data_IF_694333729367
#
_entry.id   IF_694333729367
#
_cell.length_a   1.000
_cell.length_b   1.000
_cell.length_c   1.000
_cell.angle_alpha   90.00
_cell.angle_beta   90.00
_cell.angle_gamma   90.00
#
_symmetry.space_group_name_H-M   'P 1'
#
loop_
_entity.id
_entity.type
_entity.pdbx_description
1 polymer ?
#
# COMPACT_ATOMS: atom_id res chain seq x y z
N UNK A 1 -12.86 -4.30 10.88
CA UNK A 1 -12.77 -4.81 9.23
C UNK A 1 -13.06 -3.68 8.17
N UNK A 2 -12.22 -3.27 7.72
CA UNK A 2 -12.67 -2.08 6.74
C UNK A 2 -11.84 -2.83 5.71
N UNK A 3 -12.55 -2.19 4.41
CA UNK A 3 -11.95 -2.41 3.14
C UNK A 3 -11.42 -0.66 2.75
N UNK A 4 -10.35 -0.77 1.93
CA UNK A 4 -9.86 -0.02 1.81
C UNK A 4 -9.30 0.04 0.26
N UNK A 5 -9.61 0.80 -0.59
CA UNK A 5 -8.98 1.04 -1.66
C UNK A 5 -8.01 1.82 -1.70
N UNK A 6 -6.61 1.50 -2.50
CA UNK A 6 -5.16 2.23 -2.21
C UNK A 6 -4.47 2.65 -3.56
N UNK A 7 -5.15 3.66 -4.23
CA UNK A 7 -4.45 4.26 -5.64
C UNK A 7 -2.89 5.14 -4.38
N UNK A 8 -1.84 4.86 -6.21
CA UNK A 8 -0.41 5.46 -5.30
C UNK A 8 0.16 6.04 -7.11
N UNK A 9 0.56 7.36 -6.90
CA UNK A 9 1.15 7.83 -8.33
C UNK A 9 2.38 7.98 -7.51
N UNK A 10 3.71 7.41 -8.80
CA UNK A 10 5.01 7.56 -8.12
C UNK A 10 5.82 7.34 -9.50
N UNK A 11 6.03 8.15 -10.36
CA UNK A 11 7.55 8.33 -11.12
C UNK A 11 8.48 7.16 -10.79
N UNK A 12 9.20 7.31 -9.62
CA UNK A 12 10.14 6.53 -9.44
C UNK A 12 10.10 5.15 -9.28
N UNK A 13 10.32 3.85 -10.10
CA UNK A 13 10.61 3.03 -10.23
C UNK A 13 10.89 2.16 -8.97
N UNK A 14 12.26 2.85 -8.52
CA UNK A 14 12.64 2.00 -6.76
C UNK A 14 11.28 1.69 -6.03
N UNK A 15 11.27 3.40 -5.10
CA UNK A 15 10.29 3.61 -4.50
C UNK A 15 8.74 2.74 -5.07
N UNK A 16 8.35 2.99 -6.30
CA UNK A 16 7.72 2.24 -6.17
C UNK A 16 7.26 0.65 -6.16
N UNK A 17 8.38 -0.30 -6.29
CA UNK A 17 8.43 -1.28 -6.98
C UNK A 17 8.34 -1.62 -4.94
N UNK A 18 8.87 -0.80 -3.91
CA UNK A 18 9.35 -0.64 -2.52
C UNK A 18 7.45 -1.13 -2.09
N UNK A 19 7.26 0.35 -2.97
CA UNK A 19 5.39 0.17 -2.44
C UNK A 19 4.48 -0.37 -2.42
N UNK A 20 4.39 -1.20 -4.18
CA UNK A 20 3.82 -2.43 -4.25
C UNK A 20 4.15 -3.64 -3.27
N UNK A 21 5.67 -4.12 -3.03
CA UNK A 21 5.42 -5.14 -2.22
C UNK A 21 5.20 -4.92 -0.85
N UNK A 22 5.13 -3.57 -0.34
CA UNK A 22 4.70 -3.30 1.14
C UNK A 22 3.18 -3.59 1.33
N UNK A 23 2.57 -3.30 -0.31
CA UNK A 23 0.96 -3.32 -0.08
C UNK A 23 0.76 -4.66 -0.57
N UNK A 24 1.58 -5.05 -1.04
CA UNK A 24 0.87 -6.95 -1.41
C UNK A 24 0.78 -7.81 -0.05
N UNK A 25 1.20 -7.14 1.47
CA UNK A 25 1.85 -7.90 2.97
C UNK A 25 -0.33 -7.22 3.19
N UNK A 26 -0.78 -7.11 2.57
CA UNK A 26 -2.29 -6.10 3.13
C UNK A 26 -3.25 -5.96 2.83
N UNK A 27 -3.23 -6.07 0.93
CA UNK A 27 -4.21 -6.47 0.05
C UNK A 27 -3.53 -7.08 -1.11
N UNK A 28 -4.75 -6.75 -2.41
CA UNK A 28 -4.84 -7.74 -3.96
C UNK A 28 -4.48 -6.58 -4.91
N UNK A 29 -3.62 -6.34 -5.93
CA UNK A 29 -3.17 -5.26 -6.73
C UNK A 29 -4.43 -5.67 -7.79
N UNK A 30 -5.17 -5.07 -7.98
CA UNK A 30 -6.50 -4.71 -8.87
C UNK A 30 -6.19 -4.10 -10.02
N UNK A 31 -4.72 -2.81 -9.94
CA UNK A 31 -4.66 -2.48 -11.35
C UNK A 31 -2.89 -1.92 -11.23
N UNK A 32 -1.93 -1.44 -12.31
CA UNK A 32 -0.59 -1.44 -12.33
C UNK A 32 -0.36 -0.47 -10.87
N UNK A 33 -0.85 0.00 -9.93
CA UNK A 33 -1.27 1.17 -9.39
C UNK A 33 -2.27 1.53 -8.09
N UNK A 34 -2.82 0.35 -7.90
CA UNK A 34 -4.18 0.02 -7.20
C UNK A 34 -4.35 -0.93 -6.47
N UNK A 35 -4.77 -0.58 -5.67
CA UNK A 35 -4.65 -1.82 -4.43
C UNK A 35 -6.41 -2.34 -3.79
N UNK A 36 -6.78 -3.63 -3.08
CA UNK A 36 -7.96 -3.63 -2.87
C UNK A 36 -7.31 -4.20 -1.13
N UNK A 37 -7.69 -3.67 -0.16
CA UNK A 37 -7.07 -4.30 1.16
C UNK A 37 -8.22 -4.26 2.20
N UNK A 38 -8.90 -5.67 2.55
CA UNK A 38 -9.22 -5.73 3.79
C UNK A 38 -8.84 -5.86 5.13
N UNK A 39 -8.63 -4.78 5.42
CA UNK A 39 -7.94 -5.04 6.72
C UNK A 39 -8.12 -4.55 8.12
N UNK A 40 -7.25 -5.14 9.29
CA UNK A 40 -7.62 -4.07 10.65
C UNK A 40 -7.45 -2.69 10.94
N UNK A 41 -8.05 -2.25 12.62
CA UNK A 41 -7.35 -1.06 12.13
C UNK A 41 -5.75 -1.12 12.59
N UNK A 42 -5.36 -1.81 13.27
CA UNK A 42 -4.08 -2.14 13.47
C UNK A 42 -2.90 -2.54 12.17
N UNK A 43 -3.70 -3.67 11.01
CA UNK A 43 -2.95 -3.23 10.15
C UNK A 43 -3.08 -2.32 8.84
N UNK A 44 -3.96 -0.98 9.12
CA UNK A 44 -4.18 -0.01 8.40
C UNK A 44 -3.08 1.11 9.20
N UNK A 45 -3.08 0.95 10.18
CA UNK A 45 -1.52 1.62 11.04
C UNK A 45 -0.15 1.32 10.75
N UNK A 46 -0.53 0.19 10.73
CA UNK A 46 1.20 -0.77 10.60
C UNK A 46 1.40 0.03 9.05
N UNK A 47 0.56 -0.44 7.69
CA UNK A 47 0.77 -0.19 6.39
C UNK A 47 0.82 1.20 6.37
N UNK A 48 0.50 2.13 6.95
CA UNK A 48 0.68 3.79 6.70
C UNK A 48 1.94 3.88 7.74
N UNK A 49 2.35 3.38 8.31
CA UNK A 49 3.86 3.61 8.92
C UNK A 49 4.79 3.18 7.98
N UNK A 50 4.58 2.20 7.29
CA UNK A 50 5.49 1.38 6.53
C UNK A 50 5.71 2.21 5.20
N UNK A 51 4.24 2.72 4.81
CA UNK A 51 4.02 3.64 3.37
C UNK A 51 5.19 4.68 3.52
N UNK A 52 4.19 5.75 4.82
CA UNK A 52 5.69 7.07 5.22
C UNK A 52 6.93 7.03 4.79
N UNK A 53 7.55 5.67 5.66
CA UNK A 53 9.02 5.45 5.19
C UNK A 53 9.60 5.46 4.13
N UNK A 54 8.31 5.12 3.42
CA UNK A 54 9.09 5.40 1.93
C UNK A 54 9.07 6.88 0.84
N UNK A 55 8.00 7.86 1.29
CA UNK A 55 7.42 8.80 0.86
C UNK A 55 8.76 9.89 1.48
N UNK A 56 9.33 10.25 2.72
CA UNK A 56 10.97 10.56 3.05
C UNK A 56 11.59 10.01 1.71
#
# INVERSE_FOLDING_TARGET
MHFILVSYDIENDRRRTKIHKILSDFGTPVQYSVFECFITEDDFHEMREKLIRQMD
#
